data_IF_978866606738
#
_entry.id   IF_978866606738
#
_cell.length_a   1.000
_cell.length_b   1.000
_cell.length_c   1.000
_cell.angle_alpha   90.00
_cell.angle_beta   90.00
_cell.angle_gamma   90.00
#
_symmetry.space_group_name_H-M   'P 1'
#
loop_
_entity.id
_entity.type
_entity.pdbx_description
1 polymer ?
#
# COMPACT_ATOMS: atom_id res chain seq x y z
N UNK A 1 33.43 -30.27 -35.87
CA UNK A 1 31.97 -30.90 -35.63
C UNK A 1 32.06 -31.41 -34.64
N UNK A 2 31.77 -31.56 -33.27
CA UNK A 2 30.54 -30.63 -33.25
C UNK A 2 29.78 -31.84 -32.53
N UNK A 3 29.75 -32.47 -31.51
CA UNK A 3 28.10 -32.89 -30.84
C UNK A 3 27.39 -32.75 -30.93
N UNK A 4 26.34 -32.59 -30.58
CA UNK A 4 24.99 -32.60 -30.07
C UNK A 4 23.99 -32.98 -29.19
N UNK A 5 24.55 -33.11 -27.83
CA UNK A 5 23.93 -32.96 -26.74
C UNK A 5 22.33 -32.56 -26.82
N UNK A 6 21.26 -33.84 -27.04
CA UNK A 6 20.15 -33.09 -27.35
C UNK A 6 19.31 -33.36 -25.35
N UNK A 7 19.13 -31.97 -25.27
CA UNK A 7 18.53 -31.78 -23.62
C UNK A 7 17.07 -32.21 -23.71
N UNK A 8 16.71 -32.96 -23.02
CA UNK A 8 15.13 -33.52 -23.06
C UNK A 8 14.63 -33.00 -21.94
N UNK A 9 14.03 -32.16 -21.96
CA UNK A 9 12.96 -31.32 -20.91
C UNK A 9 11.88 -32.07 -20.62
N UNK A 10 11.88 -32.20 -19.33
CA UNK A 10 10.07 -33.11 -19.50
C UNK A 10 9.15 -32.16 -19.44
N UNK A 11 8.32 -32.52 -20.31
CA UNK A 11 7.09 -31.67 -20.78
C UNK A 11 6.25 -32.23 -19.41
N UNK A 12 6.26 -31.22 -18.43
CA UNK A 12 5.04 -31.96 -17.48
C UNK A 12 3.40 -31.55 -18.03
N UNK A 13 2.67 -31.96 -18.18
CA UNK A 13 1.47 -32.01 -18.97
C UNK A 13 0.63 -32.07 -17.27
N UNK A 14 0.28 -30.52 -17.24
CA UNK A 14 -0.68 -30.17 -15.88
C UNK A 14 -1.88 -30.42 -16.79
N UNK A 15 -3.04 -31.40 -16.42
CA UNK A 15 -4.70 -31.61 -16.69
C UNK A 15 -5.11 -30.04 -15.68
N UNK A 16 -5.13 -29.11 -16.72
CA UNK A 16 -6.46 -27.98 -16.36
C UNK A 16 -7.48 -28.24 -15.44
N UNK A 17 -7.57 -28.25 -14.36
CA UNK A 17 -8.82 -28.47 -13.89
C UNK A 17 -9.32 -26.71 -13.46
N UNK A 18 -10.66 -26.89 -14.40
CA UNK A 18 -11.17 -25.43 -14.95
C UNK A 18 -11.77 -25.59 -13.43
N UNK A 19 -11.19 -25.01 -12.61
CA UNK A 19 -11.70 -23.78 -11.19
C UNK A 19 -11.50 -22.63 -12.11
N UNK A 20 -13.08 -21.77 -12.42
CA UNK A 20 -13.49 -20.61 -12.69
C UNK A 20 -12.52 -20.08 -11.41
N UNK A 21 -11.29 -19.50 -11.93
CA UNK A 21 -10.21 -18.07 -11.13
C UNK A 21 -11.69 -17.15 -11.38
N UNK A 22 -12.46 -16.89 -10.50
CA UNK A 22 -13.37 -15.80 -10.46
C UNK A 22 -12.64 -14.55 -10.80
N UNK A 23 -13.06 -13.58 -12.01
CA UNK A 23 -12.02 -12.76 -12.78
C UNK A 23 -12.14 -11.75 -11.44
N UNK A 24 -10.54 -11.60 -10.97
CA UNK A 24 -10.06 -10.43 -10.24
C UNK A 24 -10.84 -9.42 -10.94
N UNK A 25 -11.97 -8.60 -10.68
CA UNK A 25 -12.65 -8.00 -11.20
C UNK A 25 -11.78 -6.47 -11.09
N UNK A 26 -11.12 -5.95 -11.94
CA UNK A 26 -10.05 -5.01 -12.12
C UNK A 26 -11.15 -3.97 -11.43
N UNK A 27 -11.10 -3.16 -10.39
CA UNK A 27 -11.42 -2.22 -10.04
C UNK A 27 -10.86 -1.13 -10.49
N UNK A 28 -12.00 -0.58 -10.93
CA UNK A 28 -11.56 0.69 -12.13
C UNK A 28 -11.94 2.09 -11.21
N UNK A 29 -11.09 2.16 -10.08
CA UNK A 29 -11.06 3.66 -9.69
C UNK A 29 -10.63 4.48 -10.21
N UNK A 30 -11.42 5.32 -10.11
CA UNK A 30 -11.38 7.16 -10.00
C UNK A 30 -10.04 7.41 -9.61
N UNK A 31 -8.73 7.82 -9.51
CA UNK A 31 -7.77 8.16 -8.65
C UNK A 31 -7.33 9.75 -9.05
N UNK A 32 -7.27 10.71 -8.18
CA UNK A 32 -6.95 12.05 -8.36
C UNK A 32 -6.40 12.59 -7.70
N UNK A 33 -5.19 13.07 -7.40
CA UNK A 33 -4.08 14.07 -6.65
C UNK A 33 -4.81 15.44 -6.23
N UNK A 34 -5.00 15.96 -5.27
CA UNK A 34 -5.10 17.39 -5.01
C UNK A 34 -4.26 17.79 -3.92
N UNK A 35 -4.01 18.93 -4.06
CA UNK A 35 -3.34 19.68 -3.33
C UNK A 35 -4.40 20.21 -2.15
N UNK A 36 -3.96 19.77 -0.34
CA UNK A 36 -4.28 20.15 1.04
C UNK A 36 -3.87 21.59 0.87
N UNK A 37 -4.52 22.06 1.93
CA UNK A 37 -4.50 23.56 2.20
C UNK A 37 -3.30 23.62 2.82
N UNK A 38 -2.16 22.92 3.68
CA UNK A 38 -0.52 23.13 3.62
C UNK A 38 0.16 22.37 3.06
N UNK A 39 0.06 22.77 1.51
CA UNK A 39 0.97 21.89 0.20
C UNK A 39 0.74 20.23 0.21
N UNK A 40 0.66 19.88 1.12
CA UNK A 40 0.78 18.35 0.82
C UNK A 40 -0.60 17.97 0.24
N UNK A 41 0.01 16.63 -0.92
CA UNK A 41 -0.45 15.74 -2.06
C UNK A 41 -1.94 15.37 -1.29
N UNK A 42 -3.07 15.12 -1.51
CA UNK A 42 -4.53 14.08 -1.02
C UNK A 42 -4.79 13.38 -2.29
N UNK A 43 -4.93 11.88 -2.21
CA UNK A 43 -5.39 11.00 -2.72
C UNK A 43 -6.96 10.79 -2.62
N UNK A 44 -7.72 10.97 -3.69
CA UNK A 44 -8.54 11.36 -4.15
C UNK A 44 -9.37 10.13 -4.57
N UNK A 45 -9.98 8.94 -4.04
CA UNK A 45 -10.06 7.54 -4.83
C UNK A 45 -11.78 7.71 -4.39
N UNK A 46 -12.20 7.78 -6.06
CA UNK A 46 -13.45 7.97 -6.39
C UNK A 46 -14.42 8.93 -5.64
N UNK A 47 -14.27 9.73 -5.99
CA UNK A 47 -14.22 11.33 -5.40
C UNK A 47 -14.29 11.41 -3.84
N UNK A 48 -13.93 10.28 -3.09
CA UNK A 48 -13.59 10.23 -1.80
C UNK A 48 -12.35 11.34 -1.74
N UNK A 49 -11.91 11.89 -0.24
CA UNK A 49 -10.51 12.02 -0.47
C UNK A 49 -9.92 11.15 1.28
N UNK A 50 -9.12 10.45 0.93
CA UNK A 50 -8.72 9.79 1.98
C UNK A 50 -7.52 9.85 3.18
N UNK A 51 -7.60 11.39 3.02
CA UNK A 51 -6.05 12.25 3.81
C UNK A 51 -7.29 13.25 3.85
N UNK A 52 -7.01 14.52 4.88
CA UNK A 52 -7.45 15.60 5.32
C UNK A 52 -7.13 16.55 4.01
N UNK A 53 -8.11 17.23 3.44
CA UNK A 53 -7.34 17.96 2.91
C UNK A 53 -7.09 19.60 3.19
N UNK A 54 -7.35 20.02 4.29
CA UNK A 54 -7.10 20.52 5.38
C UNK A 54 -5.25 20.88 5.64
N UNK A 55 -5.36 19.60 6.37
CA UNK A 55 -3.75 19.61 6.78
C UNK A 55 -3.64 18.06 6.93
N UNK A 56 -2.72 16.54 6.24
CA UNK A 56 -3.29 15.47 6.83
C UNK A 56 -1.99 14.81 7.27
N UNK A 57 -0.97 15.91 7.32
CA UNK A 57 -0.11 15.83 8.78
C UNK A 57 -0.54 15.35 9.69
N UNK A 58 -1.28 17.18 10.21
CA UNK A 58 -1.73 17.17 11.79
C UNK A 58 -2.78 15.83 11.93
N UNK A 59 -3.46 15.65 10.98
CA UNK A 59 -4.47 14.47 10.90
C UNK A 59 -4.01 13.02 11.71
N UNK A 60 -2.82 13.06 10.64
CA UNK A 60 -1.97 11.65 11.05
C UNK A 60 -1.35 11.93 12.05
N UNK A 61 -0.87 12.55 12.54
CA UNK A 61 -0.23 12.96 14.16
C UNK A 61 -1.60 12.96 15.40
N UNK A 62 -2.72 12.98 15.20
CA UNK A 62 -3.12 13.44 15.97
C UNK A 62 -4.34 11.79 16.07
N UNK A 63 -4.12 11.38 15.11
CA UNK A 63 -4.34 9.76 15.04
C UNK A 63 -3.88 8.81 16.29
N UNK A 64 -2.23 9.04 16.18
CA UNK A 64 -1.36 8.70 16.50
C UNK A 64 -0.83 9.10 18.26
N UNK A 65 -1.72 10.02 18.21
CA UNK A 65 -1.44 10.40 20.22
C UNK A 65 -2.27 9.79 20.82
N UNK A 66 -3.49 9.25 20.41
CA UNK A 66 -4.13 8.23 21.51
C UNK A 66 -3.54 7.25 21.89
N UNK A 67 -2.45 6.95 21.02
CA UNK A 67 -1.80 5.68 21.05
C UNK A 67 -0.43 5.47 21.10
N UNK A 68 0.06 6.63 21.71
CA UNK A 68 1.34 7.01 22.29
C UNK A 68 1.60 6.21 24.66
N UNK A 69 2.35 5.12 24.00
CA UNK A 69 2.88 5.00 25.46
C UNK A 69 4.50 6.01 25.33
N UNK A 70 5.19 5.54 26.33
CA UNK A 70 6.57 6.14 26.58
C UNK A 70 7.49 4.96 26.17
N UNK A 71 7.11 3.83 26.54
CA UNK A 71 8.74 2.82 26.34
C UNK A 71 8.47 1.47 26.54
N UNK A 72 7.14 1.12 25.52
CA UNK A 72 6.99 -0.44 25.30
C UNK A 72 6.85 -0.09 23.81
N UNK A 73 7.36 -1.60 23.42
CA UNK A 73 7.70 -2.27 21.76
C UNK A 73 5.76 -1.98 21.40
N UNK A 74 6.11 -1.37 19.93
CA UNK A 74 4.72 -1.36 19.33
C UNK A 74 4.87 -1.94 17.82
N UNK A 75 3.84 -2.71 17.77
CA UNK A 75 3.52 -3.30 16.25
C UNK A 75 2.24 -2.47 15.74
N UNK A 76 2.10 -1.58 15.12
CA UNK A 76 0.76 -1.13 13.99
C UNK A 76 0.97 -1.84 13.06
N UNK A 77 -0.15 -2.02 13.05
CA UNK A 77 -1.13 -3.11 11.84
C UNK A 77 -2.19 -1.25 11.03
N UNK A 78 -1.56 -1.09 9.72
CA UNK A 78 -2.17 -0.34 9.01
C UNK A 78 -3.37 -1.42 7.81
N UNK A 79 -4.46 -1.10 8.08
CA UNK A 79 -5.44 -1.38 6.46
C UNK A 79 -5.64 -0.37 5.98
N UNK A 80 -5.11 -0.30 4.42
CA UNK A 80 -5.33 0.94 3.39
C UNK A 80 -4.13 2.14 4.59
N UNK A 81 -3.87 2.71 3.95
CA UNK A 81 -3.39 4.27 4.96
C UNK A 81 -3.31 5.74 3.49
N UNK A 82 -4.05 4.82 2.55
CA UNK A 82 -3.83 6.11 1.04
C UNK A 82 -2.42 5.95 0.78
N UNK A 83 -1.67 7.30 0.78
CA UNK A 83 -0.41 7.80 0.13
C UNK A 83 0.56 7.05 1.30
N UNK A 84 0.18 7.19 2.78
CA UNK A 84 0.77 6.86 4.17
C UNK A 84 1.41 7.85 5.02
N UNK A 85 0.81 8.85 5.10
CA UNK A 85 0.86 10.16 6.31
C UNK A 85 1.09 9.12 7.35
N UNK A 86 -0.01 8.94 8.08
CA UNK A 86 0.26 8.10 9.39
C UNK A 86 1.07 7.03 9.51
N UNK A 87 1.60 6.66 8.54
CA UNK A 87 2.39 5.30 8.65
C UNK A 87 3.90 6.20 9.27
N UNK A 88 4.29 7.13 8.02
CA UNK A 88 5.64 8.11 8.13
C UNK A 88 5.90 8.73 9.86
N UNK A 89 4.40 9.39 9.79
CA UNK A 89 4.42 9.73 11.32
C UNK A 89 4.43 8.83 12.65
N UNK A 90 3.99 7.17 11.95
CA UNK A 90 4.18 6.33 13.09
C UNK A 90 5.98 5.72 13.40
N UNK A 91 6.48 5.89 12.49
CA UNK A 91 7.44 5.28 12.13
C UNK A 91 8.87 6.70 13.22
N UNK A 92 8.51 7.42 13.32
CA UNK A 92 8.79 8.52 14.38
C UNK A 92 9.04 8.04 15.48
N UNK A 93 8.35 7.06 16.38
CA UNK A 93 8.17 6.56 17.36
C UNK A 93 9.46 5.76 17.29
N UNK A 94 10.00 5.48 18.85
CA UNK A 94 10.76 4.63 19.41
C UNK A 94 10.58 3.08 19.53
N UNK A 95 10.98 2.07 18.80
CA UNK A 95 11.04 0.88 18.98
C UNK A 95 9.19 0.12 18.55
N UNK A 96 9.29 1.04 17.21
CA UNK A 96 8.12 0.21 16.41
C UNK A 96 8.23 -0.46 15.34
N UNK A 97 7.48 -1.32 15.40
CA UNK A 97 7.36 -2.25 13.60
C UNK A 97 5.73 -1.74 13.35
N UNK A 98 5.92 -1.24 11.71
CA UNK A 98 4.68 -0.73 11.34
C UNK A 98 4.58 -2.24 9.94
N UNK A 99 3.02 -2.24 9.92
CA UNK A 99 2.75 -3.46 9.17
C UNK A 99 1.67 -2.78 8.23
N UNK A 100 1.77 -2.56 6.85
CA UNK A 100 0.81 -1.63 5.93
C UNK A 100 0.35 -2.98 4.82
N UNK A 101 -0.71 -2.97 5.30
CA UNK A 101 -1.75 -3.93 4.42
C UNK A 101 -2.46 -3.06 3.49
N UNK A 102 -2.48 -3.73 2.31
CA UNK A 102 -3.45 -2.26 1.14
C UNK A 102 -3.99 -3.03 -0.24
N UNK A 103 -4.97 -3.10 -0.48
CA UNK A 103 -5.18 -3.87 -1.54
C UNK A 103 -5.20 -3.25 -2.55
N UNK A 104 -5.18 -2.00 -2.85
CA UNK A 104 -4.44 -1.17 -3.82
C UNK A 104 -3.14 -0.79 -4.54
N UNK A 105 -2.53 -2.02 -5.28
CA UNK A 105 -1.17 -1.63 -5.66
C UNK A 105 -0.36 -0.07 -5.80
N UNK A 106 -1.54 0.48 -7.07
CA UNK A 106 -1.29 1.88 -6.69
C UNK A 106 -1.25 2.43 -5.89
N UNK A 107 -2.00 2.50 -4.71
CA UNK A 107 -1.88 3.21 -3.76
C UNK A 107 0.22 3.31 -2.90
N UNK A 108 0.46 2.71 -3.01
CA UNK A 108 1.87 2.43 -2.65
C UNK A 108 2.81 3.02 -3.93
N UNK A 109 2.60 2.75 -5.14
CA UNK A 109 3.31 3.58 -6.13
C UNK A 109 3.42 5.31 -5.79
N UNK A 110 2.37 5.76 -5.53
CA UNK A 110 1.80 6.96 -5.51
C UNK A 110 2.78 7.60 -4.18
N UNK A 111 2.51 6.93 -2.85
CA UNK A 111 3.06 6.80 -1.80
C UNK A 111 4.61 7.01 -1.91
N UNK A 112 5.37 6.28 -2.86
CA UNK A 112 7.10 6.36 -3.56
C UNK A 112 7.44 7.27 -3.93
N UNK A 113 5.94 8.29 -4.89
CA UNK A 113 6.84 9.22 -5.60
C UNK A 113 6.37 10.53 -4.69
N UNK A 114 5.37 10.86 -3.92
CA UNK A 114 5.43 11.89 -3.46
C UNK A 114 6.19 11.62 -1.63
N UNK A 115 6.81 10.88 -1.59
CA UNK A 115 7.96 10.79 -0.02
C UNK A 115 9.14 10.15 -0.83
#
# INVERSE_FOLDING_TARGET
MEGTDISISPVISISQSSASISQISTFNSSLEIKTSKTGHPVLIADGIALHSLIDPITESKRLLEGLKKEDEERVFLFFGAGIGYVIQESLKFKNVTAVWMEVSPRNFTLCTFYF
#
